data_IF_885822243892
#
_entry.id   IF_885822243892
#
_cell.length_a   1.000
_cell.length_b   1.000
_cell.length_c   1.000
_cell.angle_alpha   90.00
_cell.angle_beta   90.00
_cell.angle_gamma   90.00
#
_symmetry.space_group_name_H-M   'P 1'
#
loop_
_entity.id
_entity.type
_entity.pdbx_description
1 polymer ?
#
# COMPACT_ATOMS: atom_id res chain seq x y z
N UNK A 1 -11.60 -9.70 22.47
CA UNK A 1 -13.14 -9.16 21.35
C UNK A 1 -12.83 -9.99 20.13
N UNK A 2 -14.03 -10.40 19.73
CA UNK A 2 -14.16 -10.76 18.69
C UNK A 2 -15.41 -10.10 17.56
N UNK A 3 -15.44 -9.13 17.85
CA UNK A 3 -16.31 -8.33 17.37
C UNK A 3 -15.63 -7.21 15.83
N UNK A 4 -16.21 -6.92 15.23
CA UNK A 4 -15.56 -5.57 14.61
C UNK A 4 -14.93 -4.72 14.96
N UNK A 5 -13.95 -3.98 14.42
CA UNK A 5 -13.47 -2.89 14.58
C UNK A 5 -14.38 -1.66 14.95
N UNK A 6 -14.47 -0.92 15.89
CA UNK A 6 -15.28 0.27 16.43
C UNK A 6 -14.59 1.91 15.82
N UNK A 7 -13.12 1.36 15.00
CA UNK A 7 -12.74 2.39 14.45
C UNK A 7 -13.44 3.09 13.02
N UNK A 8 -14.02 3.22 12.82
CA UNK A 8 -14.81 3.49 11.30
C UNK A 8 -15.67 4.65 11.13
N UNK A 9 -15.97 5.11 10.10
CA UNK A 9 -16.98 6.44 9.94
C UNK A 9 -17.09 6.26 8.64
N UNK A 10 -17.89 7.13 8.45
CA UNK A 10 -18.67 7.22 6.65
C UNK A 10 -17.55 7.86 5.89
N UNK A 11 -17.34 7.85 4.23
CA UNK A 11 -16.39 7.51 3.30
C UNK A 11 -17.10 9.10 2.34
N UNK A 12 -17.27 9.86 3.29
CA UNK A 12 -17.34 10.85 3.42
C UNK A 12 -18.31 11.45 1.82
N UNK A 13 -19.30 10.30 1.06
CA UNK A 13 -19.20 10.48 -0.54
C UNK A 13 -18.17 9.69 -1.53
N UNK A 14 -16.99 9.47 -0.83
CA UNK A 14 -16.06 8.73 -1.58
C UNK A 14 -16.47 7.36 -1.66
N UNK A 15 -16.07 6.83 -2.87
CA UNK A 15 -15.76 5.28 -3.16
C UNK A 15 -14.79 4.82 -3.20
N UNK A 16 -14.05 3.26 -2.67
CA UNK A 16 -13.04 3.09 -2.74
C UNK A 16 -12.37 3.05 -4.65
N UNK A 17 -11.14 3.48 -4.83
CA UNK A 17 -10.62 3.79 -5.86
C UNK A 17 -8.80 3.31 -5.81
N UNK A 18 -8.43 3.19 -4.28
CA UNK A 18 -7.15 2.50 -3.93
C UNK A 18 -7.32 1.29 -3.48
N UNK A 19 -6.47 0.58 -2.97
CA UNK A 19 -6.04 -0.45 -2.10
C UNK A 19 -4.55 -0.02 -1.48
N UNK A 20 -4.42 -0.39 -0.34
CA UNK A 20 -3.13 0.07 0.70
C UNK A 20 -2.76 -0.61 1.21
N UNK A 21 -1.49 -0.65 0.78
CA UNK A 21 -1.03 -2.26 1.71
C UNK A 21 0.30 -1.73 2.41
N UNK A 22 0.05 -2.51 3.84
CA UNK A 22 0.83 -2.31 5.16
C UNK A 22 1.12 -3.69 6.04
N UNK A 23 2.00 -3.73 6.65
CA UNK A 23 2.19 -4.63 7.48
C UNK A 23 2.15 -3.88 9.18
N UNK A 24 2.03 -4.76 10.29
CA UNK A 24 1.53 -3.97 11.42
C UNK A 24 2.76 -3.54 12.05
N UNK A 25 3.74 -4.29 11.82
CA UNK A 25 5.06 -3.32 12.87
C UNK A 25 4.85 -4.21 13.74
N UNK A 26 3.99 -5.23 14.22
CA UNK A 26 4.11 -5.77 15.44
C UNK A 26 4.22 -7.68 15.70
N UNK A 27 4.60 -8.06 16.47
CA UNK A 27 5.23 -9.32 17.20
C UNK A 27 4.50 -10.43 16.36
N UNK A 28 2.71 -10.50 16.06
CA UNK A 28 1.49 -11.22 15.81
C UNK A 28 0.57 -10.90 15.55
N UNK A 29 -0.37 -11.18 14.80
CA UNK A 29 -1.57 -10.83 14.69
C UNK A 29 -2.68 -10.34 15.23
N UNK A 30 -2.31 -11.44 16.30
CA UNK A 30 -3.34 -11.13 18.35
C UNK A 30 -3.33 -9.62 18.82
N UNK A 31 -1.97 -8.99 18.84
CA UNK A 31 -1.35 -8.09 18.88
C UNK A 31 -2.24 -7.04 18.38
N UNK A 32 -1.94 -7.18 16.84
CA UNK A 32 -2.38 -6.09 15.98
C UNK A 32 -3.78 -5.81 15.91
N UNK A 33 -4.74 -7.44 16.05
CA UNK A 33 -5.91 -7.24 15.83
C UNK A 33 -6.56 -6.41 17.07
N UNK A 34 -6.00 -6.91 18.30
CA UNK A 34 -6.38 -6.28 19.63
C UNK A 34 -6.13 -4.64 19.43
N UNK A 35 -4.90 -3.86 18.71
CA UNK A 35 -4.75 -2.84 18.93
C UNK A 35 -5.83 -2.15 17.41
N UNK A 36 -6.01 -2.89 16.54
CA UNK A 36 -6.91 -2.26 15.40
C UNK A 36 -8.21 -2.08 15.70
N UNK A 37 -8.63 -2.73 17.03
CA UNK A 37 -9.83 -2.96 17.46
C UNK A 37 -10.42 -2.07 18.90
N UNK A 38 -9.00 -1.54 19.28
CA UNK A 38 -9.18 -0.69 20.50
C UNK A 38 -9.54 0.65 20.04
N UNK A 39 -10.34 1.37 20.68
CA UNK A 39 -11.10 2.40 20.63
C UNK A 39 -10.41 3.90 20.77
N UNK A 40 -9.34 3.55 22.09
CA UNK A 40 -8.60 4.17 22.69
C UNK A 40 -7.39 4.50 21.46
N UNK A 41 -6.97 3.73 20.28
CA UNK A 41 -5.85 3.53 19.59
C UNK A 41 -6.05 4.51 18.26
N UNK A 42 -7.41 4.66 18.01
CA UNK A 42 -7.97 5.21 16.89
C UNK A 42 -7.53 4.95 15.46
N UNK A 43 -7.35 3.88 15.09
CA UNK A 43 -6.98 3.52 13.87
C UNK A 43 -7.41 1.84 13.77
N UNK A 44 -7.51 1.35 12.19
CA UNK A 44 -8.25 0.28 12.25
C UNK A 44 -7.83 0.15 10.83
N UNK A 45 -7.90 -1.03 10.44
CA UNK A 45 -7.54 -1.26 8.62
C UNK A 45 -9.10 -2.12 8.33
N UNK A 46 -9.26 -2.17 6.88
CA UNK A 46 -10.60 -3.42 6.83
C UNK A 46 -10.51 -4.64 7.12
N UNK A 47 -8.84 -5.05 6.43
CA UNK A 47 -8.65 -6.62 6.75
C UNK A 47 -7.31 -6.59 7.08
N UNK A 48 -7.10 -7.41 8.23
CA UNK A 48 -6.02 -7.97 8.79
C UNK A 48 -5.34 -9.61 8.05
N UNK A 49 -4.33 -10.04 7.25
CA UNK A 49 -3.83 -11.16 7.13
C UNK A 49 -2.99 -11.80 8.30
N UNK A 50 -3.16 -12.74 9.03
CA UNK A 50 -2.63 -13.10 9.91
C UNK A 50 -1.17 -14.15 9.22
N UNK A 51 -0.56 -14.55 10.20
CA UNK A 51 0.62 -15.44 10.11
C UNK A 51 0.64 -16.62 9.11
N UNK A 52 -1.30 -17.49 9.71
CA UNK A 52 -0.99 -18.61 8.58
C UNK A 52 -2.11 -18.53 7.64
N UNK A 53 -2.07 -17.43 7.24
CA UNK A 53 -3.17 -17.00 6.09
C UNK A 53 -4.41 -16.58 6.67
N UNK A 54 -5.40 -16.75 8.05
CA UNK A 54 -6.35 -16.34 7.50
C UNK A 54 -6.43 -14.87 7.57
N UNK A 55 -7.61 -14.48 7.01
CA UNK A 55 -7.77 -12.81 6.63
C UNK A 55 -9.26 -12.89 7.83
N UNK A 56 -8.69 -11.82 8.76
CA UNK A 56 -10.49 -11.22 9.14
C UNK A 56 -10.35 -10.03 9.01
N UNK A 57 -11.62 -9.95 8.39
CA UNK A 57 -12.55 -8.56 8.44
C UNK A 57 -12.76 -8.08 9.68
N UNK A 58 -12.15 -6.30 9.44
CA UNK A 58 -12.17 -5.65 10.60
C UNK A 58 -13.31 -4.56 10.50
N UNK A 59 -13.35 -3.94 9.54
CA UNK A 59 -14.46 -2.84 9.13
C UNK A 59 -14.61 -3.22 7.69
N UNK A 60 -16.04 -2.80 7.59
CA UNK A 60 -16.61 -3.81 6.37
C UNK A 60 -16.27 -2.35 5.33
N UNK A 61 -16.10 -3.25 3.85
CA UNK A 61 -15.10 -2.28 2.48
C UNK A 61 -15.87 -1.07 2.17
N UNK A 62 -17.77 -0.92 2.75
CA UNK A 62 -18.32 0.35 2.36
C UNK A 62 -18.12 1.49 3.56
N UNK A 63 -17.30 0.75 4.72
CA UNK A 63 -16.97 1.72 5.75
C UNK A 63 -15.60 2.53 5.69
N UNK A 64 -15.14 3.65 6.20
CA UNK A 64 -13.86 4.45 6.11
C UNK A 64 -13.20 3.88 7.40
N UNK A 65 -12.15 2.85 7.08
CA UNK A 65 -11.22 2.62 7.99
C UNK A 65 -10.34 3.75 8.37
N UNK A 66 -9.23 3.59 9.31
CA UNK A 66 -8.25 4.81 9.68
C UNK A 66 -6.84 4.59 10.25
N UNK A 67 -6.37 3.74 8.86
CA UNK A 67 -5.16 3.38 8.48
C UNK A 67 -4.36 4.27 7.51
N UNK A 68 -5.00 5.20 7.41
CA UNK A 68 -3.77 5.77 6.12
C UNK A 68 -3.06 6.99 6.54
N UNK A 69 -3.70 7.84 8.03
CA UNK A 69 -3.22 8.74 8.16
C UNK A 69 -3.44 10.10 7.43
N UNK A 70 -2.42 10.93 7.70
CA UNK A 70 -2.23 11.95 6.72
C UNK A 70 -0.80 11.28 5.40
N UNK A 71 -1.28 12.25 4.44
CA UNK A 71 -0.57 11.48 3.05
C UNK A 71 -1.82 12.05 1.73
N UNK A 72 -1.52 11.65 0.78
CA UNK A 72 -2.02 12.49 -0.53
C UNK A 72 -1.65 11.03 -1.34
N UNK A 73 -2.53 10.76 -2.18
CA UNK A 73 -2.19 9.73 -3.37
C UNK A 73 -2.82 10.72 -4.73
N UNK A 74 -2.40 10.87 -6.23
CA UNK A 74 -2.33 11.33 -7.39
C UNK A 74 -2.88 12.70 -6.98
N UNK A 75 -2.27 13.40 -6.36
CA UNK A 75 -2.95 14.86 -6.02
C UNK A 75 -3.73 15.18 -4.55
N UNK A 76 -4.56 13.69 -4.29
CA UNK A 76 -5.73 13.98 -3.52
C UNK A 76 -5.31 13.67 -2.28
N UNK A 77 -5.65 14.39 -1.19
CA UNK A 77 -5.87 14.08 0.46
C UNK A 77 -6.81 12.91 0.88
N UNK A 78 -7.08 12.73 1.95
CA UNK A 78 -8.24 11.88 2.68
C UNK A 78 -8.07 10.54 2.01
N UNK A 79 -6.80 9.52 1.97
CA UNK A 79 -6.59 8.35 1.13
C UNK A 79 -7.34 7.20 1.89
N UNK A 80 -7.96 7.54 3.20
CA UNK A 80 -8.63 6.67 4.08
C UNK A 80 -10.10 6.44 3.48
N UNK A 81 -10.85 7.52 3.52
CA UNK A 81 -12.03 7.60 2.40
C UNK A 81 -12.21 7.30 0.99
N UNK A 82 -11.64 7.17 0.22
CA UNK A 82 -11.37 5.94 -1.00
C UNK A 82 -9.97 5.21 -1.00
N UNK A 83 -9.76 4.58 -0.16
CA UNK A 83 -8.83 2.92 -0.38
C UNK A 83 -9.67 2.26 0.89
N UNK A 84 -9.06 0.88 0.63
CA UNK A 84 -9.34 -0.16 1.46
C UNK A 84 -7.84 -0.19 2.04
N UNK A 85 -7.99 -0.63 3.43
CA UNK A 85 -6.64 -0.74 3.62
C UNK A 85 -6.29 -2.35 4.64
N UNK A 86 -5.10 -2.68 4.09
CA UNK A 86 -4.91 -4.31 4.11
C UNK A 86 -3.93 -4.28 5.23
N UNK A 87 -4.30 -4.84 6.65
CA UNK A 87 -2.40 -5.21 6.99
C UNK A 87 -2.36 -6.71 6.77
N UNK A 88 -1.04 -7.13 6.96
CA UNK A 88 -0.32 -8.00 6.77
C UNK A 88 0.31 -8.33 7.67
N UNK A 89 0.26 -9.46 8.79
CA UNK A 89 1.02 -9.75 10.57
C UNK A 89 2.42 -9.35 9.94
N UNK A 90 3.58 -8.84 10.10
CA UNK A 90 4.37 -9.12 9.92
C UNK A 90 5.66 -8.08 10.67
N UNK A 91 6.02 -8.10 11.75
CA UNK A 91 7.26 -7.33 12.23
C UNK A 91 7.74 -5.98 11.75
N UNK A 92 8.27 -6.47 10.25
CA UNK A 92 8.99 -5.73 9.53
C UNK A 92 10.70 -6.06 9.24
N UNK A 93 10.51 -6.81 9.68
CA UNK A 93 12.04 -7.27 9.79
C UNK A 93 12.32 -8.31 8.68
N UNK A 94 11.11 -9.30 8.28
CA UNK A 94 11.40 -10.79 7.73
C UNK A 94 10.63 -10.46 6.17
N UNK A 95 10.66 -11.52 5.62
CA UNK A 95 9.98 -11.77 4.29
C UNK A 95 8.42 -12.68 5.15
N UNK A 96 7.54 -11.97 4.19
CA UNK A 96 6.15 -12.45 4.35
C UNK A 96 6.14 -13.56 3.85
N UNK A 97 5.08 -14.52 4.77
CA UNK A 97 5.49 -16.06 4.55
C UNK A 97 3.95 -15.76 3.17
N UNK A 98 5.00 -17.05 2.93
CA UNK A 98 4.10 -17.69 1.49
C UNK A 98 2.70 -17.89 1.62
N UNK A 99 2.07 -18.71 2.71
CA UNK A 99 0.62 -18.52 3.45
C UNK A 99 -0.26 -17.08 3.18
N UNK A 100 0.62 -16.08 3.25
CA UNK A 100 -0.13 -14.24 3.87
C UNK A 100 -0.17 -14.19 2.48
N UNK A 101 1.05 -14.41 1.64
CA UNK A 101 1.03 -13.95 0.25
C UNK A 101 -0.03 -14.51 -0.77
N UNK A 102 0.00 -16.15 -0.59
CA UNK A 102 -1.64 -16.40 -1.22
C UNK A 102 -2.82 -16.21 -0.96
N UNK A 103 -2.64 -15.57 0.41
CA UNK A 103 -4.18 -15.08 0.34
C UNK A 103 -4.74 -13.75 0.50
N UNK A 104 -3.32 -12.61 0.23
CA UNK A 104 -3.72 -11.34 -0.32
C UNK A 104 -3.58 -11.82 -1.90
N UNK A 105 -2.71 -12.31 -2.65
CA UNK A 105 -3.53 -12.32 -4.36
C UNK A 105 -5.27 -12.58 -3.98
N UNK A 106 -5.52 -13.51 -3.37
CA UNK A 106 -6.82 -13.93 -3.68
C UNK A 106 -7.63 -12.89 -3.04
N UNK A 107 -7.42 -11.90 -2.09
CA UNK A 107 -8.06 -11.18 -1.31
C UNK A 107 -8.45 -9.43 -2.39
N UNK A 108 -6.97 -9.32 -3.05
CA UNK A 108 -6.81 -8.46 -3.63
C UNK A 108 -7.62 -8.48 -5.27
N UNK A 109 -7.73 -9.89 -5.99
CA UNK A 109 -8.20 -10.25 -7.02
C UNK A 109 -10.24 -10.11 -6.78
N UNK A 110 -10.70 -10.42 -5.18
CA UNK A 110 -11.92 -9.69 -5.04
C UNK A 110 -11.92 -8.19 -4.79
N UNK A 111 -11.15 -8.19 -4.11
CA UNK A 111 -11.19 -6.30 -3.98
C UNK A 111 -11.75 -5.51 -5.12
N UNK A 112 -10.41 -5.67 -6.08
CA UNK A 112 -10.15 -5.44 -7.62
C UNK A 112 -11.55 -5.03 -8.47
N UNK A 113 -12.12 -6.53 -8.51
CA UNK A 113 -13.13 -6.86 -8.92
C UNK A 113 -14.56 -6.17 -8.62
N UNK A 114 -14.51 -5.92 -6.95
CA UNK A 114 -16.36 -5.57 -6.81
C UNK A 114 -15.98 -4.05 -7.01
N UNK A 115 -14.67 -3.11 -6.32
CA UNK A 115 -14.45 -1.77 -6.65
C UNK A 115 -14.37 -1.09 -7.73
N UNK A 116 -13.59 -2.09 -8.95
CA UNK A 116 -13.44 -1.78 -9.83
C UNK A 116 -12.50 -1.23 -10.02
N UNK A 117 -11.11 -1.86 -9.14
CA UNK A 117 -9.65 -0.95 -9.26
C UNK A 117 -8.75 -2.03 -9.72
N UNK A 118 -8.05 -0.93 -10.68
CA UNK A 118 -7.05 -1.43 -11.58
C UNK A 118 -5.61 -1.37 -10.75
N UNK A 119 -4.76 -2.49 -11.60
CA UNK A 119 -3.02 -2.90 -10.63
C UNK A 119 -3.08 -1.29 -10.13
N UNK A 120 -3.08 -0.17 -10.70
CA UNK A 120 -2.26 1.04 -10.52
C UNK A 120 -2.95 1.68 -9.22
N UNK A 121 -3.74 1.37 -8.57
CA UNK A 121 -4.55 1.32 -7.77
C UNK A 121 -4.06 0.64 -6.64
N UNK A 122 -3.30 -0.10 -6.52
CA UNK A 122 -2.83 -1.42 -5.11
C UNK A 122 -1.40 -0.04 -5.15
N UNK A 123 -1.30 0.19 -3.81
CA UNK A 123 -0.14 1.12 -3.55
C UNK A 123 0.45 0.61 -2.10
N UNK A 124 1.53 1.17 -1.79
CA UNK A 124 1.92 0.71 -0.41
C UNK A 124 1.68 2.04 0.61
N UNK A 125 1.92 2.24 1.40
CA UNK A 125 1.21 3.47 2.49
C UNK A 125 2.50 4.27 2.68
N UNK A 126 3.75 3.84 2.41
CA UNK A 126 4.75 4.30 1.68
C UNK A 126 4.87 5.40 0.62
N UNK A 127 4.01 4.81 -0.39
CA UNK A 127 4.15 5.68 -1.76
C UNK A 127 3.57 7.06 -1.24
N UNK A 128 1.35 6.74 -0.23
CA UNK A 128 1.53 8.11 -0.65
C UNK A 128 1.52 8.60 1.11
N UNK A 129 2.37 8.45 1.51
CA UNK A 129 3.05 9.22 2.94
C UNK A 129 4.85 8.74 3.16
N UNK A 130 5.16 9.45 1.88
CA UNK A 130 6.89 9.56 1.83
C UNK A 130 7.55 9.77 2.70
N UNK A 131 8.84 9.81 4.16
CA UNK A 131 9.16 10.06 4.68
C UNK A 131 8.53 9.85 5.88
N UNK A 132 7.19 9.50 6.08
CA UNK A 132 6.29 9.25 7.14
C UNK A 132 6.30 7.82 7.05
N UNK A 133 6.01 7.07 6.41
CA UNK A 133 6.18 5.50 6.56
C UNK A 133 6.94 4.85 5.52
N UNK A 134 7.09 3.53 5.89
CA UNK A 134 8.01 2.53 5.27
C UNK A 134 7.52 1.22 4.87
N UNK A 135 6.03 1.51 5.56
CA UNK A 135 5.13 0.09 5.23
C UNK A 135 4.86 -0.27 3.41
N UNK A 136 4.83 -1.12 3.17
CA UNK A 136 4.93 -2.69 3.70
C UNK A 136 6.12 -3.33 3.78
N UNK A 137 7.51 -1.79 2.81
CA UNK A 137 8.52 -2.31 3.44
C UNK A 137 9.52 -3.26 1.92
N UNK A 138 11.15 -2.68 2.05
CA UNK A 138 11.52 -3.53 0.94
C UNK A 138 11.26 -4.91 0.98
N UNK A 139 10.93 -5.55 1.75
CA UNK A 139 11.07 -7.21 1.87
C UNK A 139 9.52 -7.78 1.23
N UNK A 140 8.64 -6.61 0.74
CA UNK A 140 7.54 -7.14 0.33
C UNK A 140 7.56 -7.30 -0.91
N UNK A 141 7.05 -8.42 -1.54
CA UNK A 141 6.95 -9.17 -3.51
C UNK A 141 6.04 -8.33 -3.41
N UNK A 142 6.18 -7.46 -4.50
CA UNK A 142 5.66 -6.63 -5.67
C UNK A 142 5.65 -6.96 -6.59
N UNK A 143 6.93 -7.52 -7.24
CA UNK A 143 7.10 -8.76 -8.64
C UNK A 143 6.13 -9.48 -8.49
N UNK A 144 6.09 -10.29 -7.36
CA UNK A 144 4.71 -11.36 -7.15
C UNK A 144 3.02 -11.15 -8.00
N UNK A 145 3.05 -10.10 -7.00
CA UNK A 145 1.90 -9.24 -7.16
C UNK A 145 1.60 -8.83 -8.89
N UNK A 146 1.90 -8.37 -9.21
CA UNK A 146 2.44 -7.77 -10.77
C UNK A 146 2.04 -9.10 -11.69
N UNK A 147 3.25 -10.22 -11.65
CA UNK A 147 3.25 -11.48 -12.33
C UNK A 147 1.46 -11.75 -12.63
N UNK A 148 0.69 -11.34 -11.54
CA UNK A 148 -0.78 -11.68 -11.74
C UNK A 148 -1.71 -10.67 -12.28
N UNK A 149 -1.60 -9.50 -12.57
CA UNK A 149 -1.76 -8.37 -12.72
C UNK A 149 -2.90 -7.40 -11.65
N UNK A 150 -2.27 -7.61 -10.21
CA UNK A 150 -2.65 -7.34 -9.00
C UNK A 150 -2.06 -6.05 -8.70
N UNK A 151 -0.89 -5.72 -9.39
CA UNK A 151 -0.26 -4.27 -9.06
C UNK A 151 0.79 -4.29 -10.34
N UNK A 152 1.15 -2.49 -10.57
CA UNK A 152 2.00 -2.47 -11.32
C UNK A 152 3.67 -2.49 -11.19
N UNK A 153 4.38 -3.32 -12.11
CA UNK A 153 6.09 -3.34 -12.35
C UNK A 153 6.35 -2.38 -13.03
N UNK A 154 8.06 -2.25 -12.78
CA UNK A 154 8.95 -1.83 -14.40
C UNK A 154 8.73 -2.69 -15.52
N UNK A 155 8.57 -2.22 -16.48
CA UNK A 155 8.87 -3.41 -18.11
C UNK A 155 10.35 -2.76 -18.62
N UNK A 156 10.71 -3.60 -19.49
CA UNK A 156 11.64 -2.93 -20.12
C UNK A 156 11.15 -2.19 -21.12
N UNK A 157 10.05 -1.73 -21.35
CA UNK A 157 9.70 -0.74 -22.26
C UNK A 157 10.33 0.97 -21.94
N UNK A 158 10.60 1.54 -22.89
CA UNK A 158 11.00 2.69 -22.90
C UNK A 158 10.22 3.73 -22.46
N UNK A 159 9.94 4.07 -21.40
CA UNK A 159 9.08 5.12 -21.44
C UNK A 159 9.26 7.02 -21.62
N UNK A 160 9.02 7.94 -21.41
CA UNK A 160 8.69 9.00 -21.81
C UNK A 160 10.49 9.75 -21.29
N UNK A 161 11.16 10.72 -22.18
CA UNK A 161 12.43 11.18 -21.31
C UNK A 161 11.81 12.22 -19.99
N UNK A 162 11.94 11.97 -19.25
CA UNK A 162 11.40 13.07 -18.34
C UNK A 162 12.21 12.81 -16.91
N UNK A 163 12.33 13.64 -15.99
CA UNK A 163 13.21 13.64 -14.89
C UNK A 163 12.36 13.33 -13.91
N UNK A 164 13.03 12.35 -13.35
CA UNK A 164 12.41 11.29 -11.89
C UNK A 164 11.19 12.11 -11.36
N UNK A 165 11.12 13.73 -10.70
CA UNK A 165 10.30 13.79 -9.84
C UNK A 165 9.10 14.70 -10.52
N UNK A 166 9.34 14.67 -12.19
CA UNK A 166 8.18 14.64 -12.72
C UNK A 166 7.31 13.23 -13.38
N UNK A 167 8.35 12.23 -13.28
CA UNK A 167 7.29 10.32 -13.20
C UNK A 167 6.97 9.92 -11.93
N UNK A 168 7.28 10.58 -10.87
CA UNK A 168 7.00 10.24 -9.62
C UNK A 168 5.56 11.10 -9.22
N UNK A 169 5.23 12.26 -10.08
CA UNK A 169 4.36 13.13 -9.47
C UNK A 169 2.90 12.37 -10.87
N UNK A 170 3.39 11.72 -12.31
CA UNK A 170 2.47 11.48 -12.86
C UNK A 170 1.85 10.06 -12.51
N UNK A 171 3.02 9.20 -11.55
CA UNK A 171 2.45 7.89 -11.21
C UNK A 171 1.97 8.05 -10.17
N UNK A 172 1.88 9.75 -9.34
CA UNK A 172 0.58 9.87 -7.76
C UNK A 172 1.60 9.86 -6.56
N UNK A 173 2.98 9.84 -6.37
CA UNK A 173 3.73 10.24 -5.27
C UNK A 173 3.36 11.77 -4.95
N UNK A 174 2.73 12.18 -3.75
CA UNK A 174 2.69 13.34 -3.32
C UNK A 174 4.10 14.06 -3.57
N UNK A 175 4.22 15.71 -3.58
CA UNK A 175 4.69 16.74 -3.43
C UNK A 175 5.48 16.45 -2.41
N UNK A 176 6.61 16.40 -2.14
CA UNK A 176 7.55 16.19 -0.72
C UNK A 176 9.18 16.17 -0.98
N UNK A 177 9.68 16.36 0.11
CA UNK A 177 11.11 16.68 -0.02
C UNK A 177 11.71 15.09 -1.23
N UNK A 178 12.46 15.34 -1.89
CA UNK A 178 13.01 15.00 -3.43
C UNK A 178 13.47 13.63 -2.59
N UNK A 179 14.42 13.86 -1.36
CA UNK A 179 14.99 12.65 -1.01
C UNK A 179 14.16 11.42 -0.48
N UNK A 180 13.08 12.03 0.36
CA UNK A 180 12.01 11.02 0.93
C UNK A 180 11.09 10.56 -0.20
N UNK A 181 11.40 10.91 -1.03
CA UNK A 181 9.95 10.98 -2.57
C UNK A 181 10.60 9.44 -3.09
N UNK A 182 12.16 9.70 -3.50
CA UNK A 182 13.15 8.68 -3.78
C UNK A 182 13.08 7.22 -3.18
N UNK A 183 13.23 7.66 -2.00
CA UNK A 183 13.16 6.42 -0.80
C UNK A 183 12.26 5.67 -0.83
N UNK A 184 10.89 5.98 -1.01
CA UNK A 184 9.62 5.72 -1.00
C UNK A 184 9.43 5.21 -2.03
N UNK A 185 10.03 5.62 -3.48
CA UNK A 185 9.68 4.83 -4.73
C UNK A 185 10.80 3.80 -4.61
N UNK A 186 12.23 3.32 -4.17
CA UNK A 186 12.75 2.71 -4.14
C UNK A 186 12.45 1.34 -3.02
N UNK A 187 11.80 1.86 -1.99
CA UNK A 187 11.37 0.71 -1.52
C UNK A 187 10.53 0.10 -1.69
N UNK A 188 9.51 0.45 -3.05
CA UNK A 188 8.74 -0.35 -3.85
C UNK A 188 9.65 -1.25 -5.18
N UNK A 189 10.37 -0.43 -5.80
CA UNK A 189 10.65 -0.74 -7.07
C UNK A 189 12.28 -0.79 -6.99
N UNK A 190 13.02 -0.79 -5.80
CA UNK A 190 14.44 -1.02 -5.90
C UNK A 190 14.74 -1.08 -4.54
N UNK A 191 14.17 -1.63 -3.62
CA UNK A 191 14.86 -1.82 -2.31
C UNK A 191 16.02 -2.13 -2.22
N UNK A 192 17.27 -2.43 -3.02
CA UNK A 192 18.48 -2.72 -2.78
C UNK A 192 19.44 -1.09 -3.17
N UNK A 193 18.69 -0.30 -3.52
CA UNK A 193 19.30 0.98 -4.44
C UNK A 193 19.82 1.82 -3.22
N UNK A 194 20.84 2.58 -2.60
CA UNK A 194 21.21 3.31 -2.00
C UNK A 194 22.01 5.08 -3.13
N UNK A 195 21.85 5.97 -2.08
CA UNK A 195 23.00 6.97 -2.80
C UNK A 195 21.51 8.08 -3.02
N UNK A 196 22.56 8.72 -4.41
CA UNK A 196 21.42 10.14 -4.73
C UNK A 196 20.24 8.94 -6.00
N UNK A 197 20.05 10.20 -6.78
CA UNK A 197 19.24 9.17 -7.97
C UNK A 197 19.68 9.54 -9.03
N UNK A 198 19.74 7.86 -9.86
CA UNK A 198 20.54 7.31 -10.61
C UNK A 198 20.17 7.36 -12.08
N UNK A 199 20.03 7.06 -13.12
CA UNK A 199 20.03 6.86 -14.43
C UNK A 199 18.60 5.57 -14.08
N UNK A 200 18.95 5.09 -13.57
CA UNK A 200 18.02 3.32 -12.99
C UNK A 200 16.56 3.73 -12.64
N UNK A 201 16.81 4.59 -11.75
CA UNK A 201 15.74 4.98 -10.82
C UNK A 201 14.91 5.99 -12.10
N UNK A 202 15.30 6.75 -13.19
CA UNK A 202 14.52 7.44 -13.84
C UNK A 202 14.01 6.51 -15.16
N UNK A 203 14.73 5.43 -15.18
CA UNK A 203 14.39 4.14 -16.36
C UNK A 203 13.38 3.59 -16.32
N UNK A 204 13.34 2.96 -14.86
CA UNK A 204 12.30 2.80 -13.67
C UNK A 204 11.09 3.22 -14.25
N UNK A 205 11.14 4.45 -13.41
CA UNK A 205 9.85 5.16 -12.64
C UNK A 205 9.34 5.97 -14.31
N UNK A 206 9.93 5.74 -15.15
CA UNK A 206 9.70 6.21 -17.01
C UNK A 206 8.74 5.18 -17.54
N UNK A 207 8.90 3.68 -17.29
CA UNK A 207 8.74 2.71 -17.87
C UNK A 207 7.01 3.10 -16.77
N UNK A 208 6.41 3.08 -15.75
CA UNK A 208 5.17 2.83 -15.32
C UNK A 208 4.31 3.65 -15.66
N UNK A 209 4.93 4.83 -16.63
CA UNK A 209 4.08 5.57 -17.25
C UNK A 209 3.55 5.01 -18.81
N UNK A 210 2.07 5.49 -18.72
CA UNK A 210 1.41 5.20 -20.09
C UNK A 210 2.27 5.71 -20.80
N UNK A 211 2.21 5.16 -22.40
CA UNK A 211 2.74 6.20 -23.76
C UNK A 211 1.98 6.79 -24.08
#
# INVERSE_FOLDING_TARGET
MDGPSPNHGDRRGQRPRLIVLHYTGMADAASARARLSDPLAEVSAHWLIHENGFADMLVAEDRRAWHAGDGSWQGQPDVNSRSIGIEIANPGDRPFAARQMDTLENLLGRIMSRWQIGPEGVIAHSDMAPGRKVDPGPRFDWERLARQGLAIWPSDRRGPALPLHECLTRIGYPDVDPAKRLAAFRLRFRPWAHGPESDEDRRIAASLLPV
#
